data_IF_331437987089
#
_entry.id   IF_331437987089
#
_cell.length_a   1.000
_cell.length_b   1.000
_cell.length_c   1.000
_cell.angle_alpha   90.00
_cell.angle_beta   90.00
_cell.angle_gamma   90.00
#
_symmetry.space_group_name_H-M   'P 1'
#
loop_
_entity.id
_entity.type
_entity.pdbx_description
1 polymer ?
#
# COMPACT_ATOMS: atom_id res chain seq x y z
N UNK A 1 -43.27 -9.57 -41.14
CA UNK A 1 -42.21 -8.55 -41.70
C UNK A 1 -41.33 -9.11 -40.90
N UNK A 2 -40.19 -9.08 -41.63
CA UNK A 2 -38.54 -8.19 -40.44
C UNK A 2 -38.34 -9.38 -39.08
N UNK A 3 -37.59 -10.42 -38.70
CA UNK A 3 -35.96 -10.18 -39.03
C UNK A 3 -35.68 -10.01 -37.80
N UNK A 4 -34.90 -10.33 -37.13
CA UNK A 4 -33.26 -10.64 -36.71
C UNK A 4 -33.09 -9.87 -35.27
N UNK A 5 -32.65 -10.04 -34.20
CA UNK A 5 -31.50 -9.60 -33.67
C UNK A 5 -31.08 -10.73 -32.90
N UNK A 6 -29.70 -11.46 -33.12
CA UNK A 6 -29.31 -12.16 -32.04
C UNK A 6 -28.07 -11.65 -31.31
N UNK A 7 -28.17 -11.40 -30.46
CA UNK A 7 -26.88 -11.17 -29.58
C UNK A 7 -27.26 -11.24 -27.88
N UNK A 8 -26.78 -12.19 -27.19
CA UNK A 8 -26.82 -12.40 -25.63
C UNK A 8 -26.88 -13.19 -24.68
N UNK A 9 -27.45 -14.33 -25.43
CA UNK A 9 -27.10 -15.22 -24.09
C UNK A 9 -25.97 -15.43 -23.77
N UNK A 10 -25.66 -14.57 -22.84
CA UNK A 10 -24.49 -14.78 -22.07
C UNK A 10 -25.07 -15.70 -20.94
N UNK A 11 -24.91 -16.71 -21.07
CA UNK A 11 -24.81 -17.86 -19.78
C UNK A 11 -24.21 -17.07 -18.96
N UNK A 12 -25.18 -16.62 -17.94
CA UNK A 12 -24.58 -15.83 -16.46
C UNK A 12 -24.13 -17.29 -15.95
N UNK A 13 -22.56 -17.19 -16.06
CA UNK A 13 -22.30 -18.78 -15.63
C UNK A 13 -22.20 -18.85 -14.07
N UNK A 14 -22.63 -17.77 -13.42
CA UNK A 14 -23.03 -17.67 -11.99
C UNK A 14 -24.53 -18.32 -11.67
N UNK A 15 -25.38 -18.39 -12.72
CA UNK A 15 -26.83 -18.73 -13.41
C UNK A 15 -26.60 -20.01 -13.85
N UNK A 16 -25.67 -20.66 -13.99
CA UNK A 16 -25.61 -22.07 -14.45
C UNK A 16 -25.52 -23.06 -13.63
N UNK A 17 -26.59 -24.16 -13.79
CA UNK A 17 -26.81 -25.19 -12.84
C UNK A 17 -25.08 -26.14 -12.71
N UNK A 18 -24.36 -25.79 -13.29
CA UNK A 18 -23.13 -26.16 -13.26
C UNK A 18 -22.25 -25.55 -11.96
N UNK A 19 -22.47 -24.21 -11.83
CA UNK A 19 -22.07 -23.84 -10.57
C UNK A 19 -22.25 -24.28 -9.53
N UNK A 20 -23.59 -24.45 -8.96
CA UNK A 20 -23.90 -25.24 -8.05
C UNK A 20 -23.42 -26.80 -7.81
N UNK A 21 -23.22 -27.26 -8.97
CA UNK A 21 -23.15 -29.02 -8.67
C UNK A 21 -21.60 -28.90 -8.30
N UNK A 22 -21.83 -29.74 -7.05
CA UNK A 22 -20.33 -30.15 -6.06
C UNK A 22 -19.73 -30.78 -7.14
N UNK A 23 -18.91 -30.80 -7.35
CA UNK A 23 -18.10 -31.74 -8.34
C UNK A 23 -17.23 -32.66 -7.13
N UNK A 24 -18.07 -33.77 -6.81
CA UNK A 24 -17.01 -34.33 -5.69
C UNK A 24 -16.09 -35.37 -6.08
N UNK A 25 -15.48 -35.41 -7.00
CA UNK A 25 -14.21 -35.70 -7.69
C UNK A 25 -13.13 -35.30 -7.35
N UNK A 26 -13.39 -34.12 -6.64
CA UNK A 26 -11.97 -32.83 -7.03
C UNK A 26 -11.41 -33.20 -5.76
N UNK A 27 -9.71 -34.02 -5.90
CA UNK A 27 -8.65 -34.14 -5.08
C UNK A 27 -8.55 -33.11 -3.94
N UNK A 28 -8.61 -33.39 -2.69
CA UNK A 28 -8.55 -32.73 -1.60
C UNK A 28 -7.07 -31.53 -1.63
N UNK A 29 -7.16 -30.45 -2.37
CA UNK A 29 -6.61 -29.28 -2.57
C UNK A 29 -6.25 -29.00 -1.12
N UNK A 30 -5.07 -29.34 0.02
CA UNK A 30 -4.55 -28.96 1.24
C UNK A 30 -3.90 -27.51 0.87
N UNK A 31 -3.94 -26.67 1.46
CA UNK A 31 -3.57 -25.17 1.43
C UNK A 31 -2.00 -25.71 1.50
N UNK A 32 -1.40 -26.55 2.18
CA UNK A 32 -0.35 -27.08 2.42
C UNK A 32 0.44 -27.73 1.50
N UNK A 33 -0.11 -27.86 -0.40
CA UNK A 33 0.24 -28.31 -1.85
C UNK A 33 0.49 -26.76 -2.34
N UNK A 34 -0.29 -26.16 -1.91
CA UNK A 34 0.01 -24.67 -2.45
C UNK A 34 1.81 -24.00 -1.94
N UNK A 35 1.64 -24.19 0.09
CA UNK A 35 2.39 -23.81 0.46
C UNK A 35 3.78 -24.42 0.12
N UNK A 36 4.60 -23.98 -1.24
CA UNK A 36 5.71 -24.78 -1.16
C UNK A 36 6.63 -24.10 0.79
N UNK A 37 6.68 -25.18 1.11
CA UNK A 37 7.79 -24.85 1.81
C UNK A 37 9.10 -24.60 1.77
N UNK A 38 9.24 -23.03 1.32
CA UNK A 38 10.20 -22.48 1.92
C UNK A 38 10.33 -22.88 2.84
N UNK A 39 11.76 -24.16 2.90
CA UNK A 39 12.56 -23.93 3.98
C UNK A 39 13.27 -22.32 3.58
N UNK A 40 12.96 -21.45 4.69
CA UNK A 40 13.07 -20.06 4.59
C UNK A 40 14.13 -19.47 3.69
N UNK A 41 14.65 -18.87 2.52
CA UNK A 41 15.97 -18.94 2.52
C UNK A 41 15.75 -17.55 3.07
N UNK A 42 16.77 -17.61 4.52
CA UNK A 42 17.20 -16.37 5.31
C UNK A 42 17.41 -15.36 4.90
N UNK A 43 17.24 -15.08 3.11
CA UNK A 43 17.94 -14.26 2.84
C UNK A 43 16.77 -13.35 1.59
N UNK A 44 15.44 -14.21 1.82
CA UNK A 44 14.43 -13.20 1.05
C UNK A 44 13.64 -12.45 1.80
N UNK A 45 14.53 -11.72 2.89
CA UNK A 45 14.45 -10.21 2.72
C UNK A 45 15.23 -9.70 1.35
N UNK A 46 13.92 -8.71 0.83
CA UNK A 46 14.14 -7.47 0.31
C UNK A 46 14.70 -6.64 1.02
N UNK A 47 15.57 -6.97 2.17
CA UNK A 47 15.88 -5.72 3.06
C UNK A 47 17.15 -6.25 3.28
N UNK A 48 18.28 -6.89 2.42
CA UNK A 48 19.74 -6.50 1.98
C UNK A 48 20.40 -5.17 2.16
N UNK A 49 19.27 -4.17 1.70
CA UNK A 49 19.79 -2.73 1.81
C UNK A 49 19.12 -2.09 3.32
N UNK A 50 18.24 -3.05 4.21
CA UNK A 50 17.32 -2.08 5.45
C UNK A 50 18.14 -1.24 6.09
N UNK A 51 19.48 -1.99 6.39
CA UNK A 51 20.10 -1.11 7.74
C UNK A 51 19.77 0.07 7.51
N UNK A 52 20.30 0.67 6.29
CA UNK A 52 20.29 1.83 5.68
C UNK A 52 18.98 2.19 6.06
N UNK A 53 17.94 2.08 5.51
CA UNK A 53 16.78 2.39 5.10
C UNK A 53 16.11 2.79 6.22
N UNK A 54 16.19 1.26 7.08
CA UNK A 54 15.31 1.82 8.22
C UNK A 54 15.58 2.89 9.33
N UNK A 55 17.00 3.27 9.23
CA UNK A 55 17.38 4.65 10.10
C UNK A 55 17.27 5.46 9.45
N UNK A 56 17.15 5.92 8.26
CA UNK A 56 16.17 6.98 7.65
C UNK A 56 15.20 7.56 7.58
N UNK A 57 14.31 5.75 7.36
CA UNK A 57 13.07 6.11 7.93
C UNK A 57 12.99 6.70 9.36
N UNK A 58 13.66 5.91 10.13
CA UNK A 58 13.23 6.45 11.72
C UNK A 58 13.40 7.82 11.75
N UNK A 59 14.56 8.70 11.31
CA UNK A 59 15.19 9.79 10.96
C UNK A 59 13.49 10.60 10.16
N UNK A 60 13.57 10.26 9.17
CA UNK A 60 12.06 10.91 8.65
C UNK A 60 10.89 11.11 9.08
N UNK A 61 10.37 9.70 9.76
CA UNK A 61 9.74 9.76 11.05
C UNK A 61 9.25 10.84 12.31
N UNK A 62 10.41 10.52 12.71
CA UNK A 62 10.78 11.84 13.42
C UNK A 62 11.06 13.35 13.20
N UNK A 63 11.15 13.38 11.60
CA UNK A 63 10.99 14.99 11.16
C UNK A 63 9.76 15.17 10.43
N UNK A 64 8.64 14.08 10.41
CA UNK A 64 7.31 14.22 9.82
C UNK A 64 6.42 14.75 10.94
N UNK A 65 6.82 13.98 11.90
CA UNK A 65 6.37 14.28 13.32
C UNK A 65 6.13 15.67 13.97
N UNK A 66 6.80 16.50 13.85
CA UNK A 66 7.72 17.86 13.91
C UNK A 66 7.47 18.48 12.83
N UNK A 67 6.80 17.97 11.52
CA UNK A 67 6.66 18.91 11.19
C UNK A 67 4.79 18.93 11.06
N UNK A 68 3.95 17.91 11.34
CA UNK A 68 2.79 17.82 11.30
C UNK A 68 2.33 18.71 13.15
N UNK A 69 2.97 18.94 14.01
CA UNK A 69 3.09 20.12 14.83
C UNK A 69 3.25 20.91 14.67
N UNK A 70 4.25 21.51 14.04
CA UNK A 70 4.38 22.78 13.11
C UNK A 70 3.31 23.36 12.56
N UNK A 71 2.83 22.31 11.67
CA UNK A 71 1.62 22.46 10.87
C UNK A 71 0.42 22.64 11.32
N UNK A 72 0.38 22.05 12.63
CA UNK A 72 -1.67 21.69 12.98
C UNK A 72 -1.03 23.10 14.00
N UNK A 73 0.16 23.78 13.98
CA UNK A 73 -0.13 25.01 15.11
C UNK A 73 0.02 26.18 14.34
N UNK A 74 -0.09 25.64 12.56
CA UNK A 74 -0.26 26.89 11.55
C UNK A 74 0.96 27.61 11.14
N UNK A 75 1.91 26.96 11.23
CA UNK A 75 3.23 27.10 10.62
C UNK A 75 2.76 27.14 9.01
N UNK A 76 3.43 28.49 7.73
CA UNK A 76 3.44 27.32 6.77
C UNK A 76 4.65 27.00 6.62
N UNK A 77 4.41 26.37 5.08
CA UNK A 77 5.84 25.18 4.40
C UNK A 77 7.18 25.84 4.99
N UNK A 78 7.30 26.95 4.49
CA UNK A 78 8.59 27.76 3.96
C UNK A 78 9.13 28.39 5.72
N UNK A 79 8.32 28.38 6.93
CA UNK A 79 8.85 28.86 7.72
C UNK A 79 9.34 27.19 8.34
N UNK A 80 8.81 25.98 8.13
CA UNK A 80 8.97 24.99 9.31
C UNK A 80 10.34 25.01 8.54
N UNK A 81 10.22 24.93 7.46
CA UNK A 81 12.08 24.24 6.51
C UNK A 81 12.88 24.94 6.94
N UNK A 82 12.48 26.59 7.32
CA UNK A 82 13.48 27.23 7.72
C UNK A 82 13.79 26.81 9.44
N UNK A 83 12.69 26.69 10.08
CA UNK A 83 13.23 26.03 11.19
C UNK A 83 13.77 24.74 11.40
N UNK A 84 13.35 23.73 10.86
CA UNK A 84 13.75 22.41 10.42
C UNK A 84 15.28 21.96 9.86
N UNK A 85 15.59 23.02 9.15
CA UNK A 85 16.62 22.94 8.20
C UNK A 85 16.58 21.99 6.71
N UNK A 86 15.03 21.84 6.63
CA UNK A 86 14.93 21.05 5.40
C UNK A 86 14.58 21.41 4.47
N UNK A 87 14.37 21.09 3.26
CA UNK A 87 13.79 21.29 1.84
C UNK A 87 12.10 21.89 1.81
N UNK A 88 12.01 23.10 1.57
CA UNK A 88 10.68 23.54 1.02
C UNK A 88 9.75 22.23 0.70
N UNK A 89 10.73 21.51 -0.54
CA UNK A 89 9.51 20.66 -1.12
C UNK A 89 9.43 19.39 -0.51
N UNK A 90 10.25 19.36 0.19
CA UNK A 90 9.72 17.68 2.01
C UNK A 90 8.87 18.25 2.82
N UNK A 91 8.95 19.41 2.81
CA UNK A 91 7.85 19.61 4.00
C UNK A 91 6.64 20.03 3.20
N UNK A 92 6.75 20.47 1.80
CA UNK A 92 5.39 20.55 1.33
C UNK A 92 4.79 18.23 1.14
N UNK A 93 5.86 18.16 0.37
CA UNK A 93 5.55 16.86 0.43
C UNK A 93 4.32 15.90 1.70
N UNK A 94 5.52 16.12 3.22
CA UNK A 94 4.96 15.79 4.06
C UNK A 94 3.53 16.30 4.72
N UNK A 95 3.06 17.78 4.16
CA UNK A 95 1.99 18.45 4.78
C UNK A 95 0.47 17.64 3.88
N UNK A 96 0.96 17.48 2.07
CA UNK A 96 0.08 16.61 1.62
C UNK A 96 0.04 15.21 2.25
N UNK A 97 0.76 14.61 2.56
CA UNK A 97 0.49 13.58 2.90
C UNK A 97 -0.28 13.41 4.00
N UNK A 98 -0.22 14.25 5.19
CA UNK A 98 -0.41 14.32 6.32
C UNK A 98 -1.81 14.91 5.85
N UNK A 99 -1.96 15.28 5.10
CA UNK A 99 -3.51 16.03 4.74
C UNK A 99 -4.56 15.01 4.16
N UNK A 100 -3.67 14.25 3.36
CA UNK A 100 -4.36 13.12 2.54
C UNK A 100 -5.35 12.16 3.69
N UNK A 101 -3.95 12.02 4.64
CA UNK A 101 -4.07 10.87 5.82
C UNK A 101 -3.95 11.39 7.11
N UNK A 102 -5.18 11.82 8.12
CA UNK A 102 -4.83 12.74 9.15
C UNK A 102 -5.13 11.28 10.30
N UNK A 103 -5.06 10.13 10.17
CA UNK A 103 -4.88 8.98 10.80
C UNK A 103 -4.03 8.97 10.48
N UNK A 104 -2.77 8.59 9.66
CA UNK A 104 -1.83 7.55 9.45
C UNK A 104 -0.33 7.75 10.09
N UNK A 105 0.30 6.97 10.59
CA UNK A 105 1.49 6.98 11.10
C UNK A 105 2.37 7.67 10.43
N UNK A 106 3.07 8.16 11.44
CA UNK A 106 4.25 9.21 10.97
C UNK A 106 5.34 8.32 9.98
N UNK A 107 5.79 6.84 10.57
CA UNK A 107 6.12 6.01 9.75
C UNK A 107 5.95 5.81 8.12
N UNK A 108 4.04 5.74 8.29
CA UNK A 108 3.88 5.39 6.94
C UNK A 108 4.41 6.34 5.88
N UNK A 109 4.04 7.60 6.73
CA UNK A 109 3.97 8.84 5.71
C UNK A 109 5.61 8.96 5.07
N UNK A 110 6.48 8.59 6.68
CA UNK A 110 8.16 8.86 6.01
C UNK A 110 8.19 7.59 4.70
N UNK A 111 7.94 6.44 5.14
CA UNK A 111 8.34 5.44 4.02
C UNK A 111 7.66 5.63 2.81
N UNK A 112 6.34 6.33 2.35
CA UNK A 112 5.93 6.63 1.04
C UNK A 112 6.84 8.04 0.62
N UNK A 113 7.39 8.53 1.25
CA UNK A 113 8.63 10.05 1.03
C UNK A 113 9.76 9.20 0.31
N UNK A 114 10.34 8.08 1.73
CA UNK A 114 11.33 7.66 1.18
C UNK A 114 11.43 6.63 -0.02
N UNK A 115 10.54 5.74 -0.07
CA UNK A 115 10.33 4.85 -1.28
C UNK A 115 8.69 4.69 -2.38
N UNK A 116 8.44 5.85 -1.94
CA UNK A 116 7.57 6.53 -3.01
C UNK A 116 8.20 7.17 -4.53
#
# INVERSE_FOLDING_TARGET
>A
MQEKNTMGQQEDWELSEEYYKEETGKKELRLEDFLETEEAPENQSGLGGANGVAGQLEEMAGRVKQVMELSGSGHPAGAIASMLGMDVQQVRDIMVCVQSFPEDDPLAVARLIVLG
#
